data_IF_024909507764
#
_entry.id   IF_024909507764
#
_cell.length_a   1.000
_cell.length_b   1.000
_cell.length_c   1.000
_cell.angle_alpha   90.00
_cell.angle_beta   90.00
_cell.angle_gamma   90.00
#
_symmetry.space_group_name_H-M   'P 1'
#
loop_
_entity.id
_entity.type
_entity.pdbx_description
1 polymer ?
#
# COMPACT_ATOMS: atom_id res chain seq x y z
N UNK A 1 -27.73 -32.24 38.17
CA UNK A 1 -26.31 -31.75 38.92
C UNK A 1 -25.15 -32.12 37.54
N UNK A 2 -25.25 -32.63 36.25
CA UNK A 2 -24.72 -33.37 35.60
C UNK A 2 -24.62 -32.02 34.33
N UNK A 3 -25.66 -31.32 34.37
CA UNK A 3 -25.56 -30.45 33.58
C UNK A 3 -24.70 -28.65 33.16
N UNK A 4 -24.91 -28.47 35.05
CA UNK A 4 -24.02 -27.30 35.04
C UNK A 4 -22.66 -27.29 34.92
N UNK A 5 -21.92 -28.61 35.20
CA UNK A 5 -20.51 -28.50 35.19
C UNK A 5 -20.10 -29.16 33.60
N UNK A 6 -21.03 -28.76 32.54
CA UNK A 6 -20.79 -28.70 31.04
C UNK A 6 -20.08 -26.94 30.51
N UNK A 7 -20.91 -26.33 30.86
CA UNK A 7 -21.30 -25.09 30.87
C UNK A 7 -20.06 -24.35 31.32
N UNK A 8 -19.15 -24.85 32.24
CA UNK A 8 -18.05 -24.72 33.12
C UNK A 8 -17.22 -24.46 32.53
N UNK A 9 -16.47 -26.03 31.94
CA UNK A 9 -15.61 -26.43 31.31
C UNK A 9 -15.59 -25.81 29.78
N UNK A 10 -16.35 -25.31 29.11
CA UNK A 10 -16.77 -24.80 28.09
C UNK A 10 -16.31 -23.43 27.75
N UNK A 11 -15.79 -22.70 28.23
CA UNK A 11 -15.10 -21.35 28.18
C UNK A 11 -13.61 -22.12 28.23
N UNK A 12 -12.97 -22.30 28.43
CA UNK A 12 -11.60 -22.74 27.70
C UNK A 12 -11.51 -23.93 26.63
N UNK A 13 -12.03 -24.50 26.33
CA UNK A 13 -12.60 -25.25 25.03
C UNK A 13 -12.94 -24.22 23.97
N UNK A 14 -13.65 -23.18 24.04
CA UNK A 14 -14.02 -22.38 22.68
C UNK A 14 -12.80 -21.34 22.61
N UNK A 15 -12.41 -21.16 23.66
CA UNK A 15 -11.32 -20.24 23.32
C UNK A 15 -10.05 -20.67 22.60
N UNK A 16 -9.47 -22.03 23.27
CA UNK A 16 -8.46 -23.25 22.63
C UNK A 16 -8.71 -23.25 21.46
N UNK A 17 -9.98 -23.55 21.03
CA UNK A 17 -10.49 -23.87 19.87
C UNK A 17 -10.79 -22.45 18.93
N UNK A 18 -10.99 -21.31 19.43
CA UNK A 18 -11.02 -19.97 18.42
C UNK A 18 -9.19 -19.78 18.63
N UNK A 19 -8.20 -19.81 19.61
CA UNK A 19 -6.58 -20.00 18.84
C UNK A 19 -6.14 -20.64 18.22
N UNK A 20 -6.32 -21.88 18.78
CA UNK A 20 -6.60 -22.37 17.06
C UNK A 20 -6.55 -22.16 15.67
N UNK A 21 -8.36 -21.77 15.17
CA UNK A 21 -8.23 -21.28 14.45
C UNK A 21 -7.34 -19.83 13.94
N UNK A 22 -7.31 -18.92 14.51
CA UNK A 22 -6.42 -18.07 14.32
C UNK A 22 -5.22 -18.03 13.96
N UNK A 23 -4.78 -19.01 14.60
CA UNK A 23 -3.21 -19.44 14.64
C UNK A 23 -2.95 -20.18 13.34
N UNK A 24 -3.68 -20.97 12.86
CA UNK A 24 -3.95 -21.68 11.09
C UNK A 24 -4.47 -20.62 10.28
N UNK A 25 -4.81 -19.53 10.01
CA UNK A 25 -5.38 -18.57 9.49
C UNK A 25 -4.16 -17.76 9.73
N UNK A 26 -3.50 -17.28 10.44
CA UNK A 26 -2.01 -16.16 10.43
C UNK A 26 -1.48 -17.26 9.54
N UNK A 27 -0.93 -18.73 9.94
CA UNK A 27 -0.09 -19.02 8.98
C UNK A 27 -0.29 -19.06 7.99
N UNK A 28 -1.55 -19.69 7.64
CA UNK A 28 -1.80 -19.03 6.03
C UNK A 28 -1.48 -18.35 5.51
N UNK A 29 -2.10 -16.32 6.08
CA UNK A 29 -1.64 -15.44 5.15
C UNK A 29 0.02 -15.61 5.25
N UNK A 30 0.42 -15.85 6.60
CA UNK A 30 1.93 -15.81 6.45
C UNK A 30 2.67 -16.70 5.14
N UNK A 31 2.27 -17.85 4.89
CA UNK A 31 2.73 -18.69 3.73
C UNK A 31 2.46 -18.13 2.23
N UNK A 32 0.75 -17.74 2.65
CA UNK A 32 0.93 -16.77 1.00
C UNK A 32 1.78 -15.71 0.50
N UNK A 33 1.97 -14.61 1.81
CA UNK A 33 2.79 -13.81 1.60
C UNK A 33 4.31 -14.24 1.17
N UNK A 34 4.50 -15.22 1.60
CA UNK A 34 6.40 -15.37 1.65
C UNK A 34 6.58 -16.15 0.41
N UNK A 35 5.68 -16.71 -0.28
CA UNK A 35 5.28 -16.91 -1.82
C UNK A 35 5.15 -16.67 -2.92
N UNK A 36 4.34 -15.12 -2.18
CA UNK A 36 4.59 -13.81 -3.01
C UNK A 36 5.67 -13.53 -3.08
N UNK A 37 6.75 -13.06 -2.04
CA UNK A 37 8.07 -12.72 -1.74
C UNK A 37 8.82 -13.55 -2.81
N UNK A 38 9.19 -15.10 -2.87
CA UNK A 38 9.80 -15.90 -3.51
C UNK A 38 9.12 -15.53 -4.97
N UNK A 39 8.53 -15.06 -4.98
CA UNK A 39 7.81 -15.25 -6.82
C UNK A 39 8.71 -14.11 -6.99
N UNK A 40 8.70 -13.10 -6.58
CA UNK A 40 9.28 -11.50 -6.73
C UNK A 40 10.78 -11.89 -6.95
N UNK A 41 11.32 -12.18 -5.86
CA UNK A 41 12.82 -12.80 -5.53
C UNK A 41 13.21 -13.36 -6.92
N UNK A 42 12.84 -14.54 -7.11
CA UNK A 42 13.10 -16.03 -8.12
C UNK A 42 13.04 -15.40 -9.61
N UNK A 43 12.27 -14.37 -9.73
CA UNK A 43 12.08 -13.84 -11.21
C UNK A 43 13.20 -13.01 -11.58
N UNK A 44 13.63 -13.50 -12.52
CA UNK A 44 14.91 -12.93 -13.16
C UNK A 44 14.87 -11.53 -14.07
N UNK A 45 15.37 -10.47 -13.79
CA UNK A 45 15.39 -9.00 -14.62
C UNK A 45 15.59 -9.63 -16.29
N UNK A 46 14.21 -9.35 -16.71
CA UNK A 46 14.58 -9.88 -18.34
C UNK A 46 14.45 -8.34 -19.23
N UNK A 47 15.21 -8.43 -20.82
CA UNK A 47 14.92 -7.62 -21.64
C UNK A 47 13.28 -7.44 -22.04
N UNK A 48 13.66 -6.44 -22.66
CA UNK A 48 12.12 -6.08 -22.97
C UNK A 48 11.86 -6.39 -24.49
N UNK A 49 12.71 -7.04 -24.97
CA UNK A 49 12.48 -8.04 -26.46
C UNK A 49 12.72 -9.24 -25.90
N UNK A 50 12.42 -9.72 -24.73
CA UNK A 50 11.91 -11.20 -24.51
C UNK A 50 11.66 -11.29 -23.29
N UNK A 51 10.30 -10.49 -22.86
CA UNK A 51 9.67 -10.35 -22.12
C UNK A 51 8.86 -11.32 -21.76
N UNK A 52 8.34 -12.35 -20.47
CA UNK A 52 7.93 -13.45 -20.91
C UNK A 52 6.50 -12.83 -20.63
N UNK A 53 5.03 -13.79 -21.45
CA UNK A 53 4.14 -13.59 -21.15
C UNK A 53 3.83 -13.98 -20.01
N UNK A 54 3.20 -13.01 -19.10
CA UNK A 54 2.82 -13.36 -17.45
C UNK A 54 3.53 -12.42 -16.63
N UNK A 55 4.36 -13.28 -15.23
CA UNK A 55 4.91 -12.65 -14.33
C UNK A 55 6.55 -12.09 -15.19
N UNK A 56 7.26 -10.69 -15.17
CA UNK A 56 8.21 -10.54 -16.03
C UNK A 56 8.79 -9.23 -14.96
N UNK A 57 10.16 -9.69 -14.81
CA UNK A 57 11.01 -8.33 -14.12
C UNK A 57 11.48 -7.70 -15.05
N UNK A 58 11.57 -6.24 -14.93
CA UNK A 58 12.12 -5.27 -16.17
C UNK A 58 12.68 -4.28 -15.59
N UNK A 59 13.93 -4.03 -16.25
CA UNK A 59 14.82 -2.66 -16.00
C UNK A 59 14.84 -1.90 -16.87
N UNK A 60 14.58 -0.68 -16.71
CA UNK A 60 14.68 0.07 -18.33
C UNK A 60 14.60 1.75 -17.42
N UNK A 61 14.61 2.79 -18.20
CA UNK A 61 14.44 3.80 -17.93
C UNK A 61 12.48 4.16 -18.14
N UNK A 62 12.06 4.73 -17.44
CA UNK A 62 10.80 5.54 -17.66
C UNK A 62 10.42 6.33 -18.38
N UNK A 63 9.69 6.58 -19.39
CA UNK A 63 9.60 7.45 -20.70
C UNK A 63 8.35 7.94 -20.45
N UNK A 64 7.82 9.02 -20.78
CA UNK A 64 6.03 9.67 -20.54
C UNK A 64 5.97 9.39 -22.20
N UNK A 65 4.73 8.50 -21.79
CA UNK A 65 3.72 8.53 -23.46
C UNK A 65 2.70 10.00 -23.83
N UNK A 66 2.55 10.76 -22.92
CA UNK A 66 2.09 12.16 -22.93
C UNK A 66 2.98 12.68 -21.57
N UNK A 67 3.24 14.02 -22.28
CA UNK A 67 3.97 14.88 -20.70
C UNK A 67 2.86 14.61 -19.98
N UNK A 68 2.98 14.67 -18.74
CA UNK A 68 2.55 15.27 -17.65
C UNK A 68 3.52 15.74 -16.89
N UNK A 69 2.57 16.48 -16.00
CA UNK A 69 3.49 17.14 -14.55
C UNK A 69 2.86 16.82 -13.89
N UNK A 70 3.70 17.13 -12.19
CA UNK A 70 3.57 17.20 -10.71
C UNK A 70 2.21 18.07 -10.54
N UNK A 71 1.23 17.73 -9.78
CA UNK A 71 -0.12 18.70 -9.62
C UNK A 71 1.09 20.24 -8.65
N UNK A 72 1.60 19.62 -8.13
CA UNK A 72 2.20 20.12 -6.46
C UNK A 72 3.72 21.14 -7.21
N UNK A 73 4.47 19.98 -7.47
CA UNK A 73 5.79 20.66 -8.39
C UNK A 73 6.08 21.29 -9.50
N UNK A 74 4.98 20.79 -9.98
CA UNK A 74 4.76 21.53 -11.58
C UNK A 74 5.68 21.20 -12.32
N UNK A 75 7.00 20.18 -12.11
CA UNK A 75 8.13 19.73 -12.59
C UNK A 75 7.51 18.39 -13.85
N UNK A 76 8.32 18.10 -14.65
CA UNK A 76 7.68 17.17 -15.85
C UNK A 76 8.07 15.94 -15.02
N UNK A 77 6.63 14.87 -15.14
CA UNK A 77 6.89 13.79 -14.41
C UNK A 77 6.19 12.56 -15.19
N UNK A 78 6.92 11.36 -15.04
CA UNK A 78 6.56 10.24 -15.70
C UNK A 78 5.15 9.55 -15.08
N UNK A 79 5.02 9.82 -13.75
CA UNK A 79 4.26 9.39 -12.87
C UNK A 79 3.99 10.31 -11.39
N UNK A 80 3.01 10.59 -10.53
CA UNK A 80 3.48 11.12 -9.59
C UNK A 80 2.16 10.48 -8.76
N UNK A 81 2.41 10.80 -7.22
CA UNK A 81 1.54 10.42 -6.44
C UNK A 81 1.47 11.38 -5.10
N UNK A 82 0.47 11.84 -4.69
CA UNK A 82 -0.27 13.22 -3.82
C UNK A 82 -0.88 12.70 -3.04
N UNK A 83 0.14 13.01 -1.79
CA UNK A 83 -1.13 12.60 -0.15
C UNK A 83 -0.90 13.44 0.71
N UNK A 84 -2.25 14.09 1.49
CA UNK A 84 -1.90 15.34 2.19
C UNK A 84 -2.77 14.62 3.80
N UNK A 85 -2.40 14.62 4.38
CA UNK A 85 -2.28 14.23 5.54
C UNK A 85 -2.19 15.39 7.21
N UNK A 86 -3.02 15.05 7.69
CA UNK A 86 -2.40 15.98 9.01
C UNK A 86 -2.67 14.98 10.23
N UNK A 87 -2.00 15.69 11.31
CA UNK A 87 -2.15 14.77 12.65
C UNK A 87 -2.99 15.17 13.27
N UNK A 88 -3.97 14.21 13.90
CA UNK A 88 -5.09 14.21 14.79
C UNK A 88 -5.13 14.29 15.90
N UNK A 89 -4.54 15.33 17.26
CA UNK A 89 -4.63 14.63 18.86
C UNK A 89 -6.15 14.26 19.52
N UNK A 90 -6.23 12.97 19.77
CA UNK A 90 -8.01 13.55 20.93
C UNK A 90 -7.60 13.06 21.54
N UNK A 91 -7.88 13.84 22.82
CA UNK A 91 -8.21 13.20 24.38
C UNK A 91 -9.56 12.60 24.20
N UNK A 92 -9.56 11.47 25.01
CA UNK A 92 -10.36 10.34 25.36
C UNK A 92 -11.39 11.11 26.64
N UNK A 93 -12.88 10.69 26.80
CA UNK A 93 -13.16 11.10 28.38
C UNK A 93 -12.92 10.61 29.58
N UNK A 94 -11.84 9.54 29.15
CA UNK A 94 -11.28 8.59 30.28
C UNK A 94 -9.72 9.47 30.27
N UNK A 95 -9.38 10.44 30.04
CA UNK A 95 -7.88 10.58 29.24
C UNK A 95 -6.66 10.00 29.21
N UNK A 96 -6.89 9.20 28.19
CA UNK A 96 -5.88 9.04 27.36
C UNK A 96 -5.88 9.41 26.08
N UNK A 97 -4.44 9.42 25.58
CA UNK A 97 -3.98 10.29 24.25
C UNK A 97 -4.33 9.52 23.06
N UNK A 98 -5.02 9.78 22.16
CA UNK A 98 -4.91 8.71 20.25
C UNK A 98 -4.48 9.93 19.85
N UNK A 99 -3.25 9.48 18.71
CA UNK A 99 -3.25 10.16 17.82
C UNK A 99 -2.98 9.24 16.42
N UNK A 100 -3.58 10.16 15.14
CA UNK A 100 -3.76 9.37 14.40
C UNK A 100 -3.13 10.35 12.98
N UNK A 101 -2.90 9.33 12.16
CA UNK A 101 -2.65 10.50 11.07
C UNK A 101 -4.06 10.26 10.21
N UNK A 102 -4.18 11.40 9.62
CA UNK A 102 -5.82 11.31 8.70
C UNK A 102 -5.32 11.65 7.34
N UNK A 103 -5.67 10.58 6.37
CA UNK A 103 -5.36 11.19 4.83
C UNK A 103 -6.68 12.11 4.51
N UNK A 104 -6.52 12.64 3.99
CA UNK A 104 -7.76 14.05 3.66
C UNK A 104 -7.97 14.08 2.19
N UNK A 105 -6.44 13.71 1.54
CA UNK A 105 -6.51 13.78 0.16
C UNK A 105 -5.20 12.91 -0.42
N UNK A 106 -5.67 11.81 -1.57
CA UNK A 106 -4.66 11.16 -2.11
C UNK A 106 -5.16 11.36 -3.63
N UNK A 107 -4.17 11.39 -4.32
CA UNK A 107 -4.32 11.12 -6.00
C UNK A 107 -3.00 11.01 -6.40
N UNK A 108 -3.46 9.75 -7.68
CA UNK A 108 -2.60 9.06 -8.56
C UNK A 108 -2.60 9.47 -9.85
N UNK A 109 -1.32 9.56 -10.52
CA UNK A 109 -1.57 9.49 -12.41
C UNK A 109 -1.75 7.94 -12.77
N UNK A 110 -2.81 8.26 -13.72
CA UNK A 110 -3.41 6.89 -14.24
C UNK A 110 -2.75 7.03 -15.82
N UNK A 111 -1.42 7.65 -15.98
CA UNK A 111 -1.42 7.85 -17.23
C UNK A 111 0.07 6.81 -17.50
N UNK A 112 -0.75 5.66 -18.64
CA UNK A 112 0.46 5.09 -19.60
C UNK A 112 1.77 5.40 -19.50
N UNK A 113 2.64 4.66 -19.48
CA UNK A 113 4.72 5.46 -19.74
C UNK A 113 4.92 4.01 -20.14
N UNK A 114 6.06 4.39 -20.98
CA UNK A 114 7.01 3.35 -21.51
C UNK A 114 8.33 3.08 -20.53
N UNK A 115 8.58 1.55 -20.69
CA UNK A 115 9.88 1.41 -19.81
C UNK A 115 10.91 1.47 -20.91
N UNK A 116 11.34 2.02 -21.63
CA UNK A 116 12.75 1.79 -22.30
C UNK A 116 14.00 1.14 -22.22
N UNK A 117 14.45 0.31 -22.55
CA UNK A 117 15.99 -0.40 -22.19
C UNK A 117 17.09 -0.86 -23.05
N UNK A 118 17.66 -0.81 -23.75
CA UNK A 118 18.89 -1.44 -24.60
C UNK A 118 18.28 -2.24 -25.62
N UNK A 119 17.40 -2.90 -25.75
CA UNK A 119 16.25 -3.70 -26.62
C UNK A 119 15.61 -2.99 -26.98
N UNK A 120 14.33 -2.65 -26.12
CA UNK A 120 13.37 -1.62 -27.06
C UNK A 120 12.19 -1.45 -26.06
N UNK A 121 10.99 -0.47 -25.95
CA UNK A 121 10.14 -0.01 -25.11
C UNK A 121 8.96 -1.01 -25.09
N UNK A 122 8.60 -0.83 -23.30
CA UNK A 122 7.00 -1.70 -23.70
C UNK A 122 6.26 -0.42 -22.94
N UNK A 123 4.98 -0.71 -22.88
CA UNK A 123 3.85 0.12 -22.48
C UNK A 123 3.38 -0.54 -21.54
N UNK A 124 3.61 0.33 -19.89
CA UNK A 124 3.21 -0.04 -18.59
C UNK A 124 1.59 0.74 -18.39
N UNK A 125 0.95 0.01 -18.13
CA UNK A 125 -0.18 0.09 -17.33
C UNK A 125 -0.34 0.48 -15.98
N UNK A 126 0.07 1.76 -15.36
CA UNK A 126 0.20 1.30 -14.01
C UNK A 126 -1.50 1.60 -13.01
N UNK A 127 -2.50 1.23 -14.21
CA UNK A 127 -3.97 1.36 -12.90
C UNK A 127 -3.93 -0.13 -12.81
N UNK A 128 -4.11 -0.26 -11.41
CA UNK A 128 -4.18 -1.33 -10.46
C UNK A 128 -2.73 -1.92 -9.82
N UNK A 129 -1.91 -1.15 -10.39
CA UNK A 129 -0.54 -1.94 -9.87
C UNK A 129 -0.35 -1.25 -8.33
N UNK A 130 0.16 -1.91 -7.51
CA UNK A 130 1.38 -1.18 -6.67
C UNK A 130 2.31 -0.36 -7.71
N UNK A 131 2.86 0.45 -6.83
CA UNK A 131 3.64 1.41 -7.48
C UNK A 131 4.43 2.30 -6.15
N UNK A 132 5.92 1.91 -5.98
CA UNK A 132 6.55 2.28 -5.24
C UNK A 132 7.65 3.51 -5.57
N UNK A 133 7.10 4.52 -5.16
CA UNK A 133 8.29 6.17 -6.33
C UNK A 133 8.61 6.38 -4.48
N UNK A 134 10.03 7.20 -4.65
CA UNK A 134 9.93 8.30 -3.48
C UNK A 134 9.99 9.30 -3.45
N UNK A 135 9.51 9.93 -2.19
CA UNK A 135 8.87 11.44 -1.99
C UNK A 135 9.89 11.88 -2.50
N UNK A 136 9.47 13.28 -3.86
CA UNK A 136 10.38 14.02 -4.18
C UNK A 136 10.19 15.80 -3.31
N UNK A 137 9.13 15.75 -2.54
CA UNK A 137 8.41 16.86 -2.76
C UNK A 137 7.71 16.55 -1.23
N UNK A 138 8.45 17.02 0.44
CA UNK A 138 7.70 17.05 1.56
C UNK A 138 7.25 18.35 2.12
N UNK A 139 6.44 18.94 2.61
CA UNK A 139 5.70 19.87 3.07
C UNK A 139 5.13 19.76 4.37
N UNK A 140 5.70 20.56 5.65
CA UNK A 140 4.68 20.08 7.16
C UNK A 140 4.82 21.42 6.95
N UNK A 141 3.48 21.52 7.96
CA UNK A 141 2.86 22.77 8.68
C UNK A 141 1.94 22.50 9.64
N UNK A 142 1.84 23.49 10.40
CA UNK A 142 0.42 23.52 11.15
C UNK A 142 -0.87 23.74 10.80
N UNK A 143 -1.54 23.22 10.89
CA UNK A 143 -2.91 23.26 10.22
C UNK A 143 -3.36 24.33 11.57
N UNK A 144 -3.88 25.68 10.98
CA UNK A 144 -4.61 26.69 11.93
C UNK A 144 -6.13 25.86 12.26
N UNK A 145 -6.85 25.71 12.71
CA UNK A 145 -8.20 24.80 13.33
C UNK A 145 -8.93 25.99 12.14
N UNK A 146 -8.66 27.40 12.10
CA UNK A 146 -9.52 28.45 11.40
C UNK A 146 -9.52 28.34 9.56
N UNK A 147 -8.97 27.67 9.22
CA UNK A 147 -8.89 27.96 7.49
C UNK A 147 -9.21 26.23 7.07
N UNK A 148 -9.29 25.26 7.80
CA UNK A 148 -10.10 24.39 6.67
C UNK A 148 -11.77 24.24 7.16
N UNK A 149 -12.47 24.01 8.06
CA UNK A 149 -13.54 23.90 7.83
C UNK A 149 -14.55 25.08 8.09
N UNK A 150 -13.54 26.33 6.91
CA UNK A 150 -14.86 27.35 6.24
C UNK A 150 -16.08 27.38 6.94
N UNK A 151 -16.58 27.18 8.00
CA UNK A 151 -18.05 27.94 8.34
C UNK A 151 -17.54 29.38 8.79
#
# INVERSE_FOLDING_TARGET
>A
MAVENLVASAPCCVCSGLALIAGLAALGEGARQYMLVQKIKNTPTSKVRSAAVGLVELSGKAMPTVQGVSPVTKNPSVYWHVMAQYYHHKHDRHGHDQSEWVTFYSKTSTAKFYVEDDTGKMLIDPAGGEVRVKADFQFEGHLSDKAFFGL
#
